data_IF_259678858765
#
_entry.id   IF_259678858765
#
_cell.length_a   1.000
_cell.length_b   1.000
_cell.length_c   1.000
_cell.angle_alpha   90.00
_cell.angle_beta   90.00
_cell.angle_gamma   90.00
#
_symmetry.space_group_name_H-M   'P 1'
#
loop_
_entity.id
_entity.type
_entity.pdbx_description
1 polymer ?
#
# COMPACT_ATOMS: atom_id res chain seq x y z
N UNK A 1 12.01 -21.06 -12.07
CA UNK A 1 12.80 -20.46 -11.39
C UNK A 1 11.75 -19.44 -10.46
N UNK A 2 11.44 -19.66 -9.58
CA UNK A 2 10.17 -19.27 -9.39
C UNK A 2 10.68 -17.82 -8.86
N UNK A 3 9.70 -17.40 -8.19
CA UNK A 3 10.17 -15.73 -7.72
C UNK A 3 10.75 -15.94 -6.27
N UNK A 4 11.97 -15.63 -6.67
CA UNK A 4 12.93 -14.93 -5.25
C UNK A 4 12.37 -13.88 -4.34
N UNK A 5 11.98 -13.78 -2.85
CA UNK A 5 11.88 -12.50 -2.32
C UNK A 5 12.74 -11.26 -2.64
N UNK A 6 12.43 -10.04 -2.81
CA UNK A 6 13.36 -9.10 -3.06
C UNK A 6 14.21 -9.41 -2.23
N UNK A 7 15.54 -8.71 -2.50
CA UNK A 7 16.25 -8.52 -1.56
C UNK A 7 16.60 -7.38 -0.49
N UNK A 8 17.13 -7.53 0.77
CA UNK A 8 16.61 -6.10 1.37
C UNK A 8 17.42 -5.00 0.96
N UNK A 9 18.57 -5.12 0.45
CA UNK A 9 18.75 -3.92 -0.86
C UNK A 9 17.82 -3.42 -1.90
N UNK A 10 16.82 -4.43 -2.45
CA UNK A 10 15.69 -3.72 -3.49
C UNK A 10 14.83 -3.24 -2.69
N UNK A 11 14.65 -4.26 -1.76
CA UNK A 11 13.64 -3.60 -1.37
C UNK A 11 13.61 -2.19 0.24
N UNK A 12 15.09 -2.06 0.72
CA UNK A 12 15.35 -0.65 0.94
C UNK A 12 15.52 0.39 -0.15
N UNK A 13 15.62 0.16 -1.73
CA UNK A 13 16.03 1.43 -2.36
C UNK A 13 14.24 1.21 -2.96
N UNK A 14 13.67 0.34 -2.83
CA UNK A 14 12.20 0.72 -3.31
C UNK A 14 11.59 1.46 -2.06
N UNK A 15 11.60 1.27 -0.64
CA UNK A 15 11.09 2.40 -0.21
C UNK A 15 11.90 3.23 0.20
N UNK A 16 12.82 3.78 -0.68
CA UNK A 16 13.20 5.03 -0.81
C UNK A 16 12.68 5.88 -1.41
N UNK A 17 12.38 5.01 -2.65
CA UNK A 17 11.78 5.96 -3.75
C UNK A 17 10.03 6.20 -3.39
N UNK A 18 9.55 5.13 -2.49
CA UNK A 18 8.27 5.20 -2.28
C UNK A 18 7.89 6.78 -1.48
N UNK A 19 9.02 7.17 -0.48
CA UNK A 19 9.02 8.46 0.25
C UNK A 19 8.58 9.41 -0.48
N UNK A 20 9.32 9.28 -1.99
CA UNK A 20 9.23 10.40 -2.51
C UNK A 20 7.86 10.75 -3.39
N UNK A 21 6.70 9.70 -3.67
CA UNK A 21 5.59 10.13 -3.69
C UNK A 21 4.56 10.89 -2.96
N UNK A 22 3.69 11.64 -3.81
CA UNK A 22 2.53 12.38 -3.38
C UNK A 22 2.21 11.47 -2.04
N UNK A 23 1.37 11.93 -0.78
CA UNK A 23 0.80 11.54 0.16
C UNK A 23 -0.31 9.84 -0.19
N UNK A 24 -1.26 9.95 -0.78
CA UNK A 24 -1.60 9.19 -1.37
C UNK A 24 -0.77 7.81 -2.22
N UNK A 25 -0.34 8.12 -2.88
CA UNK A 25 0.47 7.37 -3.62
C UNK A 25 1.81 6.54 -2.69
N UNK A 26 1.96 7.60 -1.88
CA UNK A 26 2.92 7.11 -1.25
C UNK A 26 2.32 5.86 -0.11
N UNK A 27 1.28 6.26 0.32
CA UNK A 27 0.70 5.35 1.49
C UNK A 27 0.86 4.12 0.66
N UNK A 28 -0.10 3.73 -0.31
CA UNK A 28 -0.38 3.20 -1.05
C UNK A 28 0.89 2.08 -1.53
N UNK A 29 1.44 2.66 -1.70
CA UNK A 29 2.87 2.23 -2.19
C UNK A 29 3.81 0.74 -0.92
N UNK A 30 3.44 2.13 0.22
CA UNK A 30 4.42 1.54 1.59
C UNK A 30 3.57 -0.02 2.10
N UNK A 31 1.97 0.02 2.00
CA UNK A 31 1.15 -1.01 2.46
C UNK A 31 1.35 -2.01 1.32
N UNK A 32 1.68 -1.55 -0.14
CA UNK A 32 1.72 -3.11 -0.64
C UNK A 32 3.49 -3.46 -0.34
N UNK A 33 4.57 -2.64 -1.25
CA UNK A 33 5.89 -2.82 -0.74
C UNK A 33 5.96 -3.22 0.48
N UNK A 34 5.59 -2.53 1.54
CA UNK A 34 6.06 -2.38 2.89
C UNK A 34 5.47 -3.28 3.95
N UNK A 35 4.32 -3.53 3.65
CA UNK A 35 3.45 -4.82 4.73
C UNK A 35 3.10 -5.65 3.81
N UNK A 36 3.37 -5.81 2.61
CA UNK A 36 2.84 -6.86 1.81
C UNK A 36 1.78 -7.48 1.02
N UNK A 37 0.79 -6.19 1.16
CA UNK A 37 -0.64 -6.57 0.97
C UNK A 37 -0.65 -6.58 -0.82
N UNK A 38 -1.62 -7.19 -1.04
CA UNK A 38 -1.75 -6.83 -2.81
C UNK A 38 -2.87 -5.52 -2.52
N UNK A 39 -2.40 -5.34 -4.10
CA UNK A 39 -2.95 -4.29 -4.25
C UNK A 39 -4.58 -3.80 -4.71
N UNK A 40 -5.21 -4.96 -5.05
CA UNK A 40 -6.64 -4.44 -4.73
C UNK A 40 -7.17 -4.49 -3.33
N UNK A 41 -6.55 -4.82 -2.83
CA UNK A 41 -6.88 -5.15 -0.80
C UNK A 41 -6.51 -3.94 -0.73
N UNK A 42 -5.55 -3.61 -0.81
CA UNK A 42 -5.44 -1.81 -0.72
C UNK A 42 -6.33 -0.90 -0.38
N UNK A 43 -6.72 -1.11 -1.85
CA UNK A 43 -7.38 -0.14 -2.22
C UNK A 43 -9.51 -0.68 -1.45
N UNK A 44 -9.29 -1.38 -0.42
CA UNK A 44 -10.47 -1.57 0.43
C UNK A 44 -10.52 -0.74 1.78
N UNK A 45 -9.15 -0.06 1.83
CA UNK A 45 -9.74 0.53 3.14
C UNK A 45 -10.50 1.92 2.70
N UNK A 46 -11.26 1.97 4.16
CA UNK A 46 -12.34 3.07 4.12
C UNK A 46 -11.91 3.78 5.46
N UNK A 47 -12.34 5.19 5.36
CA UNK A 47 -11.76 5.94 6.04
C UNK A 47 -12.62 6.02 7.49
N UNK A 48 -14.28 5.53 7.29
CA UNK A 48 -14.90 5.48 8.58
C UNK A 48 -14.30 4.05 9.54
N UNK A 49 -13.43 3.53 8.84
CA UNK A 49 -13.13 2.26 9.54
C UNK A 49 -11.32 2.35 9.84
N UNK A 50 -11.31 3.61 9.97
CA UNK A 50 -9.79 3.45 10.60
C UNK A 50 -10.14 3.64 12.35
N UNK A 51 -9.13 3.43 12.67
CA UNK A 51 -8.96 3.19 14.27
C UNK A 51 -7.71 4.23 14.02
N UNK A 52 -8.09 5.59 14.93
CA UNK A 52 -7.42 6.85 15.08
C UNK A 52 -6.56 6.55 16.38
N UNK A 53 -5.27 6.32 16.62
CA UNK A 53 -4.31 6.72 17.48
C UNK A 53 -3.58 8.12 17.97
N UNK A 54 -2.80 8.08 18.71
CA UNK A 54 -1.77 9.39 19.04
C UNK A 54 -1.16 9.60 17.39
N UNK A 55 -0.54 8.51 17.17
CA UNK A 55 0.67 9.13 16.81
C UNK A 55 0.60 8.18 15.39
N UNK A 56 -0.12 7.48 15.64
CA UNK A 56 -0.60 6.36 14.56
C UNK A 56 -1.92 5.67 13.86
N UNK A 57 -2.20 5.39 13.00
CA UNK A 57 -3.70 4.71 12.85
C UNK A 57 -3.41 3.40 12.33
N UNK A 58 -4.89 2.60 12.58
CA UNK A 58 -4.51 1.60 12.21
C UNK A 58 -5.89 1.30 10.92
N UNK A 59 -5.18 0.92 9.91
CA UNK A 59 -6.22 0.44 8.63
C UNK A 59 -6.82 -0.77 8.70
N UNK A 60 -7.97 -0.93 8.53
CA UNK A 60 -8.39 -2.08 8.23
C UNK A 60 -8.71 -2.48 6.60
N UNK A 61 -7.80 -3.66 6.11
CA UNK A 61 -7.58 -4.10 4.85
C UNK A 61 -8.34 -5.36 4.63
N UNK A 62 -9.45 -5.20 3.74
CA UNK A 62 -10.29 -6.51 3.41
C UNK A 62 -9.48 -7.11 2.38
N UNK A 63 -9.05 -8.52 2.82
CA UNK A 63 -8.07 -9.78 2.18
C UNK A 63 -9.58 -10.74 1.87
N UNK A 64 -11.03 -10.54 2.23
CA UNK A 64 -12.07 -11.43 2.00
C UNK A 64 -13.36 -11.01 2.07
N UNK A 65 -14.44 -12.06 2.18
CA UNK A 65 -15.51 -11.75 2.22
C UNK A 65 -15.52 -11.22 3.61
N UNK A 66 -15.48 -11.95 4.78
CA UNK A 66 -15.46 -12.00 6.31
C UNK A 66 -13.53 -12.30 6.83
N UNK A 67 -12.70 -11.32 6.54
CA UNK A 67 -11.38 -11.49 6.96
C UNK A 67 -10.66 -9.98 6.70
N UNK A 68 -10.03 -9.79 7.83
CA UNK A 68 -9.31 -8.31 7.89
C UNK A 68 -8.07 -8.07 8.43
N UNK A 69 -6.82 -7.39 7.63
CA UNK A 69 -6.00 -7.54 8.20
C UNK A 69 -5.63 -6.04 8.61
N UNK A 70 -5.33 -6.03 9.57
CA UNK A 70 -4.60 -4.52 10.16
C UNK A 70 -3.56 -4.00 9.81
N UNK A 71 -3.29 -2.94 8.90
CA UNK A 71 -2.20 -2.21 8.97
C UNK A 71 -1.85 -0.98 9.58
N UNK A 72 -0.68 -0.76 10.67
CA UNK A 72 -0.75 0.60 11.09
C UNK A 72 0.24 1.51 10.48
N UNK A 73 0.23 2.74 10.20
CA UNK A 73 0.77 3.76 9.53
C UNK A 73 0.94 4.92 10.29
N UNK A 74 1.43 5.73 10.00
CA UNK A 74 1.58 7.29 10.16
C UNK A 74 0.42 8.11 10.32
N UNK A 75 0.28 8.70 11.35
CA UNK A 75 -1.23 9.62 11.52
C UNK A 75 -1.28 10.62 10.46
N UNK A 76 -0.10 11.72 10.28
CA UNK A 76 0.23 12.63 10.06
C UNK A 76 -0.27 12.05 8.46
N UNK A 77 0.59 10.87 7.92
CA UNK A 77 0.35 10.52 6.45
C UNK A 77 -0.85 10.86 5.93
N UNK A 78 -1.83 9.69 7.38
CA UNK A 78 -3.49 9.81 6.88
C UNK A 78 -4.26 11.39 6.75
N UNK A 79 -3.75 11.83 7.88
CA UNK A 79 -4.55 12.79 7.95
C UNK A 79 -4.35 13.89 6.87
N UNK A 80 -2.80 14.06 6.21
CA UNK A 80 -2.43 14.79 4.65
C UNK A 80 -3.10 14.21 3.83
N UNK A 81 -3.90 12.53 3.61
CA UNK A 81 -4.52 12.76 2.15
C UNK A 81 -5.98 12.88 2.59
N UNK A 82 -6.67 12.52 3.48
CA UNK A 82 -8.29 12.60 4.09
C UNK A 82 -8.25 14.01 4.38
N UNK A 83 -7.58 14.96 4.67
CA UNK A 83 -7.76 16.40 5.34
C UNK A 83 -8.88 15.84 6.09
N UNK A 84 -10.28 16.66 5.96
CA UNK A 84 -11.45 16.25 6.73
C UNK A 84 -12.78 15.56 6.67
N UNK A 85 -12.32 14.74 5.75
CA UNK A 85 -12.63 13.68 5.16
C UNK A 85 -12.78 12.45 6.34
N UNK A 86 -14.21 12.23 6.57
CA UNK A 86 -14.10 10.80 7.57
C UNK A 86 -14.48 9.78 7.10
N UNK A 87 -14.80 9.75 5.78
CA UNK A 87 -16.31 8.16 5.23
C UNK A 87 -15.50 8.34 3.46
N UNK A 88 -15.98 6.88 3.20
CA UNK A 88 -15.46 6.81 1.57
C UNK A 88 -14.14 5.72 2.09
N UNK A 89 -13.70 5.84 0.69
CA UNK A 89 -12.27 5.16 0.13
C UNK A 89 -11.60 5.81 0.19
N UNK A 90 -10.41 5.75 1.83
CA UNK A 90 -9.03 6.13 1.63
C UNK A 90 -8.34 6.51 0.63
N UNK A 91 -8.32 5.80 -0.55
CA UNK A 91 -7.23 6.13 -2.13
C UNK A 91 -8.50 6.61 -2.88
N UNK A 92 -8.45 7.91 -2.90
CA UNK A 92 -9.62 8.41 -3.88
C UNK A 92 -8.81 9.79 -4.69
N UNK A 93 -9.45 10.17 -5.48
CA UNK A 93 -9.46 11.01 -5.78
C UNK A 93 -9.96 12.39 -4.87
N UNK A 94 -9.11 13.36 -5.69
CA UNK A 94 -9.32 14.67 -4.96
C UNK A 94 -11.37 15.17 -4.91
N UNK A 95 -11.36 14.53 -5.62
CA UNK A 95 -13.55 14.21 -5.60
C UNK A 95 -14.10 13.34 -4.66
N UNK A 96 -13.57 12.06 -4.15
CA UNK A 96 -13.81 11.61 -3.27
C UNK A 96 -14.18 9.96 -4.20
N UNK A 97 -13.66 9.65 -5.68
CA UNK A 97 -14.12 8.48 -6.28
C UNK A 97 -12.80 7.73 -5.98
N UNK A 98 -12.89 6.55 -5.42
CA UNK A 98 -12.49 5.53 -5.48
C UNK A 98 -11.23 5.67 -6.81
N UNK A 99 -10.00 5.41 -6.36
CA UNK A 99 -8.76 5.35 -7.73
C UNK A 99 -8.98 4.06 -7.98
N UNK A 100 -8.76 3.47 -9.11
CA UNK A 100 -9.04 2.28 -10.29
C UNK A 100 -7.86 1.18 -9.96
N UNK A 101 -8.40 -0.01 -9.81
CA UNK A 101 -6.83 -1.17 -9.53
C UNK A 101 -6.24 -0.72 -11.21
N UNK A 102 -5.97 -0.23 -12.08
CA UNK A 102 -5.36 -0.11 -12.96
C UNK A 102 -4.21 0.79 -12.52
N UNK A 103 -4.81 1.71 -12.19
CA UNK A 103 -3.89 2.98 -11.72
C UNK A 103 -3.32 2.94 -10.93
N UNK A 104 -3.86 1.99 -9.85
CA UNK A 104 -2.75 1.57 -8.61
C UNK A 104 -1.29 0.67 -9.16
N UNK A 105 -1.91 -0.27 -9.98
CA UNK A 105 -0.87 -1.16 -10.76
C UNK A 105 -0.10 -0.22 -11.36
N UNK A 106 -0.45 0.27 -12.54
CA UNK A 106 0.99 1.41 -12.83
C UNK A 106 1.58 2.55 -12.04
N UNK A 107 1.13 2.62 -10.70
CA UNK A 107 1.80 3.59 -10.09
C UNK A 107 2.80 2.40 -9.29
N UNK A 108 2.73 1.41 -9.14
CA UNK A 108 3.05 1.27 -8.27
C UNK A 108 4.58 0.30 -9.13
N UNK A 109 4.04 0.12 -10.90
CA UNK A 109 5.47 -0.10 -11.54
C UNK A 109 6.17 1.18 -11.92
N UNK A 110 6.22 1.80 -11.78
CA UNK A 110 6.43 3.27 -11.63
C UNK A 110 7.45 3.11 -10.43
N UNK A 111 6.96 3.48 -9.36
CA UNK A 111 7.85 3.37 -8.40
C UNK A 111 8.91 2.29 -8.54
N UNK A 112 8.55 0.95 -9.11
CA UNK A 112 9.68 0.03 -9.07
C UNK A 112 10.94 0.00 -10.06
N UNK A 113 10.23 0.64 -10.71
CA UNK A 113 11.28 1.14 -12.10
C UNK A 113 12.28 2.33 -11.50
N UNK A 114 11.65 3.35 -10.97
CA UNK A 114 12.26 4.23 -10.27
C UNK A 114 13.82 3.64 -9.58
N UNK A 115 13.14 2.55 -8.71
CA UNK A 115 14.01 2.10 -7.67
C UNK A 115 14.74 0.91 -8.41
N UNK A 116 15.16 0.67 -10.12
CA UNK A 116 15.65 -0.09 -10.47
C UNK A 116 15.15 -1.32 -10.19
N UNK A 117 14.31 -1.90 -10.25
CA UNK A 117 13.44 -3.19 -9.78
C UNK A 117 12.72 -3.36 -11.46
N UNK A 118 12.64 -4.34 -11.78
CA UNK A 118 12.20 -4.73 -13.26
C UNK A 118 10.80 -4.59 -12.64
N UNK A 119 9.88 -4.01 -13.16
CA UNK A 119 8.24 -3.19 -13.04
C UNK A 119 7.34 -4.78 -12.75
N UNK A 120 7.61 -5.61 -14.02
CA UNK A 120 6.71 -6.51 -14.03
C UNK A 120 6.35 -7.40 -12.97
N UNK A 121 7.55 -7.70 -11.74
CA UNK A 121 7.70 -8.50 -10.99
C UNK A 121 7.71 -8.49 -9.11
N UNK A 122 8.15 -6.84 -9.58
CA UNK A 122 8.23 -6.35 -8.35
C UNK A 122 6.99 -6.07 -7.44
N UNK A 123 6.01 -6.14 -7.91
CA UNK A 123 4.88 -6.05 -7.23
C UNK A 123 4.67 -7.47 -6.02
N UNK A 124 4.36 -8.46 -7.42
CA UNK A 124 4.63 -9.94 -7.31
C UNK A 124 5.35 -10.55 -6.25
N UNK A 125 6.43 -9.61 -6.66
CA UNK A 125 7.78 -10.48 -5.35
C UNK A 125 7.75 -10.07 -3.94
N UNK A 126 6.95 -9.14 -3.89
CA UNK A 126 6.86 -8.03 -2.73
C UNK A 126 5.65 -8.65 -1.63
N UNK A 127 4.61 -8.64 -2.64
CA UNK A 127 3.35 -9.47 -1.75
C UNK A 127 4.07 -10.66 -1.66
N UNK A 128 4.31 -11.63 -2.62
CA UNK A 128 5.27 -13.03 -2.31
C UNK A 128 5.90 -13.21 -1.35
N UNK A 129 6.98 -12.22 -1.42
CA UNK A 129 7.36 -12.31 0.18
C UNK A 129 7.06 -12.61 1.59
N UNK A 130 6.26 -11.75 1.08
CA UNK A 130 5.49 -11.49 2.50
C UNK A 130 4.44 -12.49 3.13
N UNK A 131 3.50 -12.96 1.38
CA UNK A 131 3.05 -14.08 1.66
C UNK A 131 3.69 -15.05 2.41
N UNK A 132 4.65 -15.42 1.35
CA UNK A 132 5.46 -16.77 2.10
C UNK A 132 5.61 -17.03 3.19
N UNK A 133 6.30 -16.02 4.15
CA UNK A 133 6.47 -15.62 5.16
C UNK A 133 5.19 -16.18 6.28
N UNK A 134 3.90 -15.11 5.88
CA UNK A 134 2.95 -15.70 6.77
C UNK A 134 2.05 -16.78 6.51
N UNK A 135 2.14 -17.42 5.28
CA UNK A 135 1.42 -18.52 4.73
C UNK A 135 2.14 -19.41 5.60
N UNK A 136 3.67 -20.04 5.61
CA UNK A 136 4.29 -20.85 6.22
C UNK A 136 4.15 -20.78 7.68
#
# INVERSE_FOLDING_TARGET
MHDLPLSPEDRSTLLQVVRTQPPRDRLLAEIVFGHGVDPTDALTVKAEEIAWGEDRVKLSVHTGRSTRRTVTVEREVVEGILGERRHGPLFATHSGVPIRADYAARLLARVAEAAGVPSGLSVKRARGAKRVVASR
#
